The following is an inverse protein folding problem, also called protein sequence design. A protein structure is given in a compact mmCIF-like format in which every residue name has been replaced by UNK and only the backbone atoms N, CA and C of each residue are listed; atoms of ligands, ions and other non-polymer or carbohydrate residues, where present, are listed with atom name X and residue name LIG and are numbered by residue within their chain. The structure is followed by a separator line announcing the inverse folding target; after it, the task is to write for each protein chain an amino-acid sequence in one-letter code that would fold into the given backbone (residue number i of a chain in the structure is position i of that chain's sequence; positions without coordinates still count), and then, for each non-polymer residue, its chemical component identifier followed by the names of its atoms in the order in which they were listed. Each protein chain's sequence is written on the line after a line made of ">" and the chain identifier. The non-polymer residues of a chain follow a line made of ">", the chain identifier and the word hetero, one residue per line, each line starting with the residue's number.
data_IF_522429888403
#
_entry.id   IF_522429888403
#
_cell.length_a   1.000
_cell.length_b   1.000
_cell.length_c   1.000
_cell.angle_alpha   90.00
_cell.angle_beta   90.00
_cell.angle_gamma   90.00
#
_symmetry.space_group_name_H-M   'P 1'
#
loop_
_entity.id
_entity.type
_entity.pdbx_description
1 polymer ?
#
# COMPACT_ATOMS: atom_id res chain seq x y z
N UNK A 1 14.54 -12.93 -26.76
CA UNK A 1 15.66 -11.50 -27.63
C UNK A 1 16.13 -10.94 -26.35
N UNK A 2 17.79 -10.75 -26.17
CA UNK A 2 18.49 -9.72 -25.69
C UNK A 2 17.89 -8.08 -25.71
N UNK A 3 17.59 -7.26 -24.77
CA UNK A 3 16.93 -6.25 -25.07
C UNK A 3 18.17 -5.24 -25.13
N UNK A 4 17.97 -4.39 -25.74
CA UNK A 4 18.64 -3.11 -25.97
C UNK A 4 19.18 -2.52 -25.05
N UNK A 5 20.37 -2.27 -24.75
CA UNK A 5 20.96 -1.52 -22.64
C UNK A 5 20.65 -0.32 -23.32
N UNK A 6 19.79 0.15 -23.09
CA UNK A 6 19.83 1.85 -22.95
C UNK A 6 21.31 2.06 -21.56
N UNK A 7 21.66 3.29 -22.03
CA UNK A 7 22.53 3.74 -21.64
C UNK A 7 21.94 4.64 -20.16
N UNK A 8 22.56 3.98 -18.94
CA UNK A 8 22.18 3.74 -17.75
C UNK A 8 22.61 5.66 -17.08
N UNK A 9 21.66 6.70 -16.95
CA UNK A 9 22.06 7.92 -16.65
C UNK A 9 21.99 8.21 -15.19
N UNK A 10 23.45 8.89 -15.16
CA UNK A 10 23.75 8.95 -13.64
C UNK A 10 22.75 9.50 -12.66
N UNK A 11 22.55 9.52 -11.30
CA UNK A 11 21.95 9.58 -10.33
C UNK A 11 22.03 10.77 -9.25
N UNK A 12 21.31 11.68 -9.65
CA UNK A 12 21.77 13.01 -8.69
C UNK A 12 22.11 12.53 -7.29
N UNK A 13 21.29 11.86 -6.83
CA UNK A 13 21.12 11.56 -5.47
C UNK A 13 21.18 9.74 -5.65
N UNK A 14 22.35 9.06 -4.51
CA UNK A 14 23.03 8.05 -3.85
C UNK A 14 22.07 7.20 -3.68
N UNK A 15 21.15 6.18 -3.37
CA UNK A 15 20.34 5.25 -2.81
C UNK A 15 21.56 3.37 -2.57
N UNK A 16 21.62 3.43 -1.42
CA UNK A 16 21.98 1.93 -0.90
C UNK A 16 21.02 1.02 -0.60
N UNK A 17 21.38 0.28 -1.26
CA UNK A 17 20.34 -1.25 -1.71
C UNK A 17 20.71 -1.89 0.32
N UNK A 18 19.65 -2.29 0.86
CA UNK A 18 19.66 -2.56 2.09
C UNK A 18 19.32 -4.27 1.22
N UNK A 19 19.87 -5.17 1.79
CA UNK A 19 19.32 -6.29 1.99
C UNK A 19 18.17 -7.38 2.68
N UNK A 20 17.04 -7.72 2.49
CA UNK A 20 16.13 -7.96 3.05
C UNK A 20 15.97 -9.68 3.61
N UNK A 21 15.91 -10.28 4.73
CA UNK A 21 15.32 -11.83 4.82
C UNK A 21 15.34 -12.88 3.67
N UNK A 22 14.19 -12.12 2.81
CA UNK A 22 13.64 -12.98 1.27
C UNK A 22 14.54 -12.96 0.86
N UNK A 23 15.67 -11.89 1.00
CA UNK A 23 16.70 -12.30 -0.24
C UNK A 23 16.61 -11.13 -1.48
N UNK A 24 15.79 -10.09 -1.44
CA UNK A 24 15.17 -8.81 -1.93
C UNK A 24 15.99 -8.09 -1.45
N UNK A 25 16.13 -6.44 -1.84
CA UNK A 25 16.31 -5.37 -1.31
C UNK A 25 15.47 -4.29 -0.81
N UNK A 26 15.73 -3.29 -0.54
CA UNK A 26 14.89 -2.15 -0.09
C UNK A 26 16.41 -0.74 -0.16
N UNK A 27 15.47 0.19 0.30
CA UNK A 27 16.04 1.46 0.73
C UNK A 27 15.50 1.65 1.44
N UNK A 28 16.73 2.98 2.53
CA UNK A 28 16.25 3.76 3.76
C UNK A 28 15.94 4.84 3.30
N UNK A 29 14.97 5.41 3.62
CA UNK A 29 14.49 6.69 3.45
C UNK A 29 15.42 7.83 4.40
N UNK A 30 15.86 8.47 4.38
CA UNK A 30 16.88 9.61 5.46
C UNK A 30 15.52 10.47 5.79
N UNK A 31 14.35 10.99 4.72
CA UNK A 31 13.45 11.81 5.72
C UNK A 31 12.59 11.66 6.64
N UNK A 32 12.13 10.24 6.19
CA UNK A 32 10.81 9.13 7.06
C UNK A 32 11.62 8.63 7.75
N UNK A 33 12.90 8.17 7.70
CA UNK A 33 13.12 7.41 9.02
C UNK A 33 12.96 6.04 8.65
N UNK A 34 12.75 5.69 8.00
CA UNK A 34 11.96 4.43 7.58
C UNK A 34 12.45 3.69 6.05
N UNK A 35 12.19 1.92 5.85
CA UNK A 35 13.09 1.18 4.83
C UNK A 35 11.72 1.32 3.84
N UNK A 36 12.13 1.57 2.43
CA UNK A 36 10.72 1.35 1.79
C UNK A 36 10.07 0.26 1.48
N UNK A 37 10.48 -1.00 1.75
CA UNK A 37 9.47 -2.08 2.05
C UNK A 37 10.30 -2.92 3.56
N UNK A 38 9.73 -3.54 3.74
CA UNK A 38 9.33 -4.54 5.68
C UNK A 38 10.88 -4.91 5.22
N UNK A 39 12.06 -5.30 6.39
CA UNK A 39 13.43 -6.17 6.25
C UNK A 39 13.28 -7.48 6.43
N UNK A 40 12.13 -8.18 6.51
CA UNK A 40 12.09 -9.09 6.23
C UNK A 40 11.40 -9.72 4.83
N UNK A 41 10.81 -9.22 3.87
CA UNK A 41 10.94 -9.09 2.69
C UNK A 41 10.32 -8.25 1.84
N UNK A 42 10.71 -7.75 0.87
CA UNK A 42 10.15 -6.53 -0.22
C UNK A 42 8.78 -7.33 -0.53
N UNK A 43 9.94 -8.76 -1.64
CA UNK A 43 8.72 -9.62 -2.30
C UNK A 43 7.59 -10.49 -1.82
N UNK A 44 8.36 -10.97 -0.65
CA UNK A 44 6.99 -11.47 0.24
C UNK A 44 6.14 -10.36 0.60
N UNK A 45 6.16 -9.80 1.00
CA UNK A 45 5.13 -8.29 1.41
C UNK A 45 4.56 -7.76 -0.12
N UNK A 46 5.31 -7.71 -1.03
CA UNK A 46 4.28 -6.84 -2.34
C UNK A 46 3.19 -8.07 -2.58
N UNK A 47 3.70 -9.92 -2.43
CA UNK A 47 2.56 -10.71 -2.89
C UNK A 47 1.37 -10.91 -1.69
N UNK A 48 2.20 -10.78 -0.69
CA UNK A 48 1.52 -11.20 1.02
C UNK A 48 0.55 -10.34 1.38
N UNK A 49 0.62 -8.53 1.17
CA UNK A 49 0.29 -7.46 1.41
C UNK A 49 -0.97 -7.13 0.62
N UNK A 50 -0.49 -6.91 -0.43
CA UNK A 50 -0.96 -6.41 -1.58
C UNK A 50 -2.04 -7.63 -2.77
N UNK A 51 -1.31 -8.06 -3.63
CA UNK A 51 -1.60 -9.57 -4.71
C UNK A 51 -2.55 -10.08 -4.04
N UNK A 52 -2.37 -10.90 -2.88
CA UNK A 52 -3.14 -11.67 -2.15
C UNK A 52 -4.50 -11.28 -1.64
N UNK A 53 -4.59 -10.03 -1.02
CA UNK A 53 -5.62 -9.40 -0.39
C UNK A 53 -6.47 -8.58 -1.36
N UNK A 54 -6.23 -7.95 -2.52
CA UNK A 54 -6.79 -7.71 -3.74
C UNK A 54 -6.97 -8.70 -4.39
N UNK A 55 -7.05 -10.35 -4.65
CA UNK A 55 -7.58 -11.47 -4.87
C UNK A 55 -6.94 -11.07 -6.65
N UNK A 56 -6.14 -10.39 -6.97
CA UNK A 56 -5.95 -10.66 -8.26
C UNK A 56 -5.69 -11.51 -9.20
N UNK A 57 -5.48 -12.91 -8.86
CA UNK A 57 -5.62 -14.01 -9.46
C UNK A 57 -6.97 -14.20 -9.96
N UNK A 58 -7.68 -14.06 -8.64
CA UNK A 58 -9.30 -14.32 -9.43
C UNK A 58 -9.64 -13.39 -10.21
N UNK A 59 -9.29 -12.04 -9.89
CA UNK A 59 -10.39 -11.23 -11.12
C UNK A 59 -9.67 -11.77 -12.66
N UNK A 60 -8.34 -11.67 -12.53
CA UNK A 60 -7.67 -11.81 -13.66
C UNK A 60 -7.89 -12.97 -14.75
N UNK A 61 -8.70 -14.17 -13.83
CA UNK A 61 -9.66 -15.22 -14.59
C UNK A 61 -10.73 -15.34 -14.92
N UNK A 62 -11.04 -13.73 -14.33
CA UNK A 62 -12.53 -13.49 -14.94
C UNK A 62 -12.93 -12.65 -15.96
N UNK A 63 -11.30 -11.41 -15.80
CA UNK A 63 -11.48 -10.55 -16.43
C UNK A 63 -10.11 -10.82 -18.06
N UNK A 64 -10.07 -10.09 -19.10
CA UNK A 64 -8.88 -9.57 -19.70
C UNK A 64 -8.43 -8.81 -19.74
N UNK A 65 -9.02 -7.63 -18.80
CA UNK A 65 -8.27 -6.39 -18.55
C UNK A 65 -8.45 -6.21 -17.14
N UNK A 66 -7.28 -5.99 -16.86
CA UNK A 66 -7.57 -5.45 -14.98
C UNK A 66 -6.59 -3.85 -14.71
N UNK A 67 -7.30 -3.20 -14.17
CA UNK A 67 -6.74 -1.65 -13.84
C UNK A 67 -6.16 -1.27 -12.66
N UNK A 68 -5.02 -1.00 -12.51
CA UNK A 68 -4.18 -0.65 -11.09
C UNK A 68 -4.09 0.80 -10.95
N UNK A 69 -3.77 0.89 -9.33
CA UNK A 69 -3.44 2.26 -8.90
C UNK A 69 -2.29 1.81 -7.93
N UNK A 70 -1.01 2.34 -8.23
CA UNK A 70 0.42 1.60 -7.00
C UNK A 70 0.44 3.33 -6.75
N UNK A 71 -0.38 3.26 -5.22
CA UNK A 71 -0.16 4.63 -4.65
C UNK A 71 1.49 4.58 -3.51
N UNK A 72 2.49 5.26 -3.88
CA UNK A 72 3.63 5.30 -3.60
C UNK A 72 4.88 4.14 -4.34
N UNK A 73 4.64 4.39 -5.50
CA UNK A 73 5.22 3.11 -6.70
C UNK A 73 6.27 2.85 -6.27
N UNK A 74 7.78 4.05 -5.46
CA UNK A 74 9.20 3.29 -4.67
C UNK A 74 9.76 2.83 -5.45
N UNK A 75 9.87 1.59 -5.25
CA UNK A 75 10.71 0.51 -6.08
C UNK A 75 10.34 -0.33 -7.33
N UNK A 76 8.64 -0.20 -7.03
CA UNK A 76 7.85 -0.78 -8.17
C UNK A 76 7.72 -2.35 -7.56
N UNK A 77 7.91 -3.09 -6.75
CA UNK A 77 7.75 -3.83 -5.92
C UNK A 77 6.50 -4.60 -6.64
N UNK A 78 5.51 -3.82 -5.76
CA UNK A 78 4.04 -3.96 -5.84
C UNK A 78 3.50 -4.36 -7.19
N UNK A 79 4.42 -3.28 -8.13
CA UNK A 79 3.20 -3.30 -9.69
C UNK A 79 4.01 -4.58 -9.89
N UNK A 80 5.33 -4.77 -9.93
CA UNK A 80 6.07 -6.02 -10.48
C UNK A 80 5.11 -7.45 -10.21
N UNK A 81 5.25 -7.54 -8.60
CA UNK A 81 4.54 -8.67 -8.03
C UNK A 81 2.78 -8.86 -8.87
N UNK A 82 2.35 -7.84 -9.08
CA UNK A 82 0.83 -7.83 -9.80
C UNK A 82 0.71 -8.04 -10.71
N UNK A 83 1.91 -7.78 -11.36
CA UNK A 83 1.90 -7.80 -13.07
C UNK A 83 1.84 -9.65 -12.96
N UNK A 84 3.13 -10.07 -12.42
CA UNK A 84 4.06 -11.46 -12.60
C UNK A 84 2.08 -11.95 -12.13
N UNK A 85 1.67 -11.86 -11.18
CA UNK A 85 0.22 -12.86 -10.59
C UNK A 85 -0.69 -12.64 -11.70
N UNK A 86 -1.11 -12.06 -12.30
CA UNK A 86 -1.93 -11.63 -13.01
C UNK A 86 -1.47 -12.47 -14.48
N UNK A 87 -0.54 -12.33 -15.06
CA UNK A 87 0.27 -13.31 -16.09
C UNK A 87 0.57 -14.33 -16.26
N UNK A 88 0.73 -15.14 -14.93
CA UNK A 88 0.82 -16.55 -14.46
C UNK A 88 -0.47 -17.33 -14.44
N UNK A 89 -1.34 -16.89 -14.26
CA UNK A 89 -2.88 -17.48 -14.29
C UNK A 89 -3.73 -17.22 -15.34
N UNK A 90 -3.23 -15.37 -16.29
CA UNK A 90 -3.80 -15.17 -17.31
C UNK A 90 -2.71 -14.83 -18.23
N UNK A 91 -2.02 -15.28 -18.85
CA UNK A 91 -1.08 -14.89 -19.85
C UNK A 91 -1.32 -13.35 -20.94
N UNK A 92 -2.68 -13.49 -20.88
CA UNK A 92 -3.11 -12.94 -22.44
C UNK A 92 -3.99 -11.31 -21.47
N UNK A 93 -3.91 -11.53 -20.29
CA UNK A 93 -4.33 -10.19 -19.61
C UNK A 93 -4.12 -9.21 -20.39
N UNK A 94 -4.12 -7.95 -20.35
CA UNK A 94 -4.14 -6.05 -20.62
C UNK A 94 -4.64 -6.24 -18.83
N UNK A 95 -2.88 -5.10 -18.73
CA UNK A 95 -2.80 -4.36 -17.76
C UNK A 95 -3.00 -3.31 -17.85
N UNK A 96 -3.47 -1.58 -17.01
CA UNK A 96 -3.69 -0.93 -17.07
C UNK A 96 -3.24 0.04 -15.64
N UNK A 97 -1.93 0.66 -15.57
CA UNK A 97 -1.49 0.83 -14.48
C UNK A 97 -1.14 2.07 -14.37
N UNK A 98 -1.64 2.80 -13.21
CA UNK A 98 -1.15 3.65 -12.83
C UNK A 98 -0.56 3.86 -11.51
N UNK A 99 0.74 4.16 -12.11
CA UNK A 99 1.87 4.85 -10.59
C UNK A 99 1.81 5.89 -10.22
N UNK A 100 1.88 6.25 -8.56
CA UNK A 100 2.14 7.20 -8.38
C UNK A 100 3.84 7.65 -7.53
N UNK A 101 4.16 8.38 -7.76
CA UNK A 101 5.48 8.87 -7.17
C UNK A 101 6.08 9.95 -7.03
N UNK A 102 6.39 10.24 -5.45
CA UNK A 102 6.93 12.03 -5.33
C UNK A 102 7.99 12.31 -5.98
N UNK A 103 9.52 11.23 -6.32
CA UNK A 103 10.52 11.32 -6.25
C UNK A 103 10.66 10.76 -7.45
N UNK A 104 11.08 11.31 -9.12
CA UNK A 104 11.74 10.33 -10.50
C UNK A 104 13.22 9.73 -10.45
N UNK A 105 13.71 10.10 -9.03
CA UNK A 105 14.94 9.63 -8.66
C UNK A 105 14.81 7.84 -8.11
N UNK A 106 13.65 7.92 -7.85
CA UNK A 106 13.26 6.36 -6.72
C UNK A 106 13.36 5.15 -7.93
N UNK A 107 12.75 5.18 -8.73
CA UNK A 107 12.36 3.96 -9.60
C UNK A 107 13.42 4.40 -10.52
N UNK A 108 14.00 5.09 -11.31
CA UNK A 108 15.40 5.11 -11.50
C UNK A 108 16.35 4.21 -10.88
N UNK A 109 16.52 4.63 -9.33
CA UNK A 109 17.52 4.01 -8.53
C UNK A 109 17.20 2.47 -8.43
N UNK A 110 16.09 2.27 -8.36
CA UNK A 110 15.94 0.57 -8.49
C UNK A 110 16.42 -0.33 -9.50
N UNK A 111 15.85 0.42 -10.58
CA UNK A 111 15.96 -0.35 -11.65
C UNK A 111 18.33 -0.27 -12.14
N UNK A 112 18.68 1.05 -11.31
CA UNK A 112 20.20 0.92 -11.77
C UNK A 112 20.96 0.06 -10.90
N UNK A 113 20.24 0.34 -9.61
CA UNK A 113 20.86 -0.89 -8.64
C UNK A 113 20.44 -2.40 -9.03
N UNK A 114 19.47 -2.64 -9.87
CA UNK A 114 19.30 -4.27 -10.29
C UNK A 114 18.42 -4.92 -9.54
N UNK A 115 17.53 -3.56 -8.85
CA UNK A 115 16.37 -4.16 -7.42
C UNK A 115 15.59 -4.86 -8.20
N UNK A 116 14.81 -4.77 -9.35
CA UNK A 116 14.22 -6.05 -10.22
C UNK A 116 14.68 -7.34 -10.98
N UNK A 117 15.74 -7.49 -10.53
CA UNK A 117 16.28 -9.08 -10.98
C UNK A 117 15.79 -10.00 -10.49
N UNK A 118 15.02 -9.55 -9.51
CA UNK A 118 14.66 -11.29 -8.92
C UNK A 118 13.02 -11.33 -9.53
N UNK A 119 12.82 -10.29 -10.44
CA UNK A 119 11.13 -10.94 -11.32
C UNK A 119 12.06 -11.15 -12.60
N UNK A 120 11.00 -11.89 -13.28
CA UNK A 120 10.69 -12.83 -14.80
C UNK A 120 11.45 -11.22 -15.67
N UNK A 121 12.38 -11.75 -16.72
CA UNK A 121 12.53 -10.77 -17.87
C UNK A 121 11.33 -9.80 -17.96
N UNK A 122 10.07 -10.63 -18.46
CA UNK A 122 9.01 -9.57 -19.04
C UNK A 122 8.77 -8.74 -18.19
N UNK A 123 8.77 -8.51 -16.92
CA UNK A 123 8.09 -7.93 -16.27
C UNK A 123 9.23 -6.64 -15.82
N UNK A 124 10.41 -7.05 -15.48
CA UNK A 124 11.74 -6.52 -15.59
C UNK A 124 11.47 -5.19 -16.61
N UNK A 125 12.24 -5.67 -17.81
CA UNK A 125 12.31 -4.58 -19.03
C UNK A 125 11.62 -3.72 -18.95
N UNK A 126 9.80 -4.04 -19.23
CA UNK A 126 8.61 -3.19 -19.04
C UNK A 126 9.04 -2.01 -18.22
N UNK A 127 8.83 -2.08 -16.45
CA UNK A 127 9.33 -1.41 -15.91
C UNK A 127 10.55 -0.95 -16.00
N UNK A 128 11.85 -0.98 -16.19
CA UNK A 128 13.10 -0.60 -16.97
C UNK A 128 12.44 0.57 -17.89
N UNK A 129 11.74 0.18 -18.39
CA UNK A 129 11.08 0.92 -19.74
C UNK A 129 10.33 2.63 -19.07
N UNK A 130 9.69 2.05 -18.27
CA UNK A 130 8.46 2.75 -17.41
C UNK A 130 9.06 3.69 -16.39
N UNK A 131 10.37 3.32 -15.59
CA UNK A 131 11.55 3.82 -14.37
C UNK A 131 12.09 5.44 -15.50
N UNK A 132 12.28 4.91 -16.95
CA UNK A 132 12.86 5.97 -17.67
C UNK A 132 11.66 6.82 -18.10
N UNK A 133 10.85 6.45 -19.11
CA UNK A 133 9.97 7.01 -20.01
C UNK A 133 8.94 8.04 -19.34
N UNK A 134 8.64 7.12 -18.08
CA UNK A 134 7.22 7.69 -17.07
C UNK A 134 6.29 6.84 -18.02
N UNK A 135 6.26 6.55 -18.86
CA UNK A 135 5.21 5.81 -20.01
C UNK A 135 5.74 4.27 -20.27
N UNK A 136 4.51 3.41 -20.36
CA UNK A 136 5.31 2.43 -21.01
C UNK A 136 3.36 1.74 -22.08
N UNK A 137 3.29 1.29 -23.32
CA UNK A 137 2.46 0.85 -23.76
C UNK A 137 2.70 -0.24 -24.87
N UNK A 138 2.50 -1.71 -24.19
CA UNK A 138 2.76 -2.82 -25.24
C UNK A 138 1.47 -3.29 -25.78
N UNK A 139 0.94 -4.68 -26.17
CA UNK A 139 -0.05 -5.14 -26.08
C UNK A 139 -0.67 -6.05 -24.98
N UNK A 140 0.08 -6.14 -24.17
CA UNK A 140 -0.64 -6.49 -22.37
C UNK A 140 -0.20 -5.64 -21.34
N UNK A 141 0.55 -4.44 -21.84
CA UNK A 141 0.64 -3.42 -20.59
C UNK A 141 0.64 -2.25 -21.40
N UNK A 142 -0.62 -1.20 -20.55
CA UNK A 142 -0.43 0.27 -20.17
C UNK A 142 -0.50 0.38 -19.23
N UNK A 143 1.21 1.53 -18.76
CA UNK A 143 1.70 1.73 -17.33
C UNK A 143 2.16 2.97 -17.55
N UNK A 144 1.69 4.26 -16.87
CA UNK A 144 1.82 5.29 -16.48
C UNK A 144 2.36 5.55 -15.74
N UNK A 145 3.57 6.45 -14.89
CA UNK A 145 3.88 6.75 -13.69
C UNK A 145 4.26 8.38 -13.60
N UNK A 146 3.46 8.86 -12.98
CA UNK A 146 2.68 9.87 -12.46
C UNK A 146 3.17 10.76 -11.45
N UNK A 147 4.04 11.96 -11.67
CA UNK A 147 5.10 12.37 -10.66
C UNK A 147 4.65 13.70 -9.38
N UNK A 148 4.88 13.78 -8.43
CA UNK A 148 4.31 14.60 -7.84
C UNK A 148 3.60 14.47 -6.58
N UNK A 149 2.95 15.54 -5.79
CA UNK A 149 2.52 15.26 -4.38
C UNK A 149 1.27 14.00 -4.75
N UNK A 150 0.79 12.94 -4.31
CA UNK A 150 0.03 12.00 -4.48
C UNK A 150 -1.50 12.75 -4.42
N UNK A 151 -1.72 13.47 -3.41
CA UNK A 151 -2.76 14.46 -2.82
C UNK A 151 -3.80 15.43 -4.11
N UNK A 152 -2.66 16.02 -5.31
CA UNK A 152 -3.08 16.35 -6.57
C UNK A 152 -3.27 14.83 -7.76
N UNK A 153 -2.42 14.44 -7.37
CA UNK A 153 -2.54 13.60 -8.51
C UNK A 153 -3.94 12.42 -8.69
N UNK A 154 -4.24 12.31 -6.93
CA UNK A 154 -5.65 11.30 -7.35
C UNK A 154 -6.63 12.53 -7.52
N UNK A 155 -6.57 13.53 -7.04
CA UNK A 155 -7.64 14.36 -7.85
C UNK A 155 -8.01 14.50 -9.35
N UNK A 156 -6.65 14.39 -10.13
CA UNK A 156 -7.09 14.39 -11.55
C UNK A 156 -7.21 13.07 -12.33
N UNK A 157 -6.70 12.25 -11.42
CA UNK A 157 -6.99 10.88 -11.70
C UNK A 157 -8.94 10.52 -11.33
N UNK A 158 -9.42 11.14 -10.37
CA UNK A 158 -10.85 11.22 -9.68
C UNK A 158 -11.55 11.86 -11.36
N UNK A 159 -11.27 13.16 -11.64
CA UNK A 159 -11.79 13.57 -12.27
C UNK A 159 -11.63 13.12 -14.01
N UNK A 160 -10.67 12.01 -14.07
CA UNK A 160 -10.89 11.25 -15.22
C UNK A 160 -11.54 10.03 -15.39
N UNK A 161 -12.03 9.85 -14.04
CA UNK A 161 -13.32 8.92 -13.64
C UNK A 161 -12.48 7.50 -13.79
N UNK A 162 -10.90 7.45 -13.88
CA UNK A 162 -10.34 5.73 -13.30
C UNK A 162 -11.49 5.61 -12.48
N UNK A 163 -10.95 3.59 -12.93
CA UNK A 163 -11.93 2.58 -11.84
C UNK A 163 -10.68 2.02 -11.91
N UNK A 164 -9.80 1.71 -10.60
CA UNK A 164 -8.98 0.29 -10.16
C UNK A 164 -9.72 -0.65 -10.03
N UNK A 165 -9.42 -1.86 -10.39
CA UNK A 165 -9.94 -2.82 -9.85
C UNK A 165 -8.73 -3.48 -8.73
N UNK A 166 -8.05 -2.66 -8.61
CA UNK A 166 -6.79 -2.94 -6.90
C UNK A 166 -6.07 -1.73 -6.90
N UNK A 167 -6.65 -1.01 -5.63
CA UNK A 167 -5.34 0.00 -5.41
C UNK A 167 -4.51 -0.61 -4.22
N UNK A 168 -3.23 -0.08 -4.84
CA UNK A 168 -2.11 -0.65 -3.39
C UNK A 168 -1.88 0.60 -2.88
N UNK A 169 -2.40 0.63 -1.47
CA UNK A 169 -1.87 2.25 -0.76
C UNK A 169 -0.74 1.73 0.55
N UNK A 170 0.60 2.34 -0.24
CA UNK A 170 1.85 1.86 0.38
C UNK A 170 2.83 3.04 0.43
N UNK A 171 1.89 4.40 1.34
CA UNK A 171 2.95 5.08 1.56
C UNK A 171 4.24 4.78 2.82
N UNK A 172 5.15 5.77 3.22
CA UNK A 172 5.75 5.36 4.54
C UNK A 172 4.24 5.88 5.96
N UNK A 173 4.71 5.06 7.11
CA UNK A 173 4.36 4.71 8.16
C UNK A 173 3.12 6.19 8.58
N UNK A 174 1.65 5.83 8.98
CA UNK A 174 0.88 7.14 9.51
C UNK A 174 1.67 8.25 10.25
N UNK A 175 2.58 7.72 11.21
CA UNK A 175 3.14 8.75 12.32
C UNK A 175 3.95 9.73 11.53
N UNK A 176 4.69 9.31 10.72
CA UNK A 176 6.21 9.66 9.84
C UNK A 176 5.53 10.33 8.16
N UNK A 177 4.34 9.73 7.65
CA UNK A 177 3.83 10.76 6.46
C UNK A 177 2.39 10.77 6.32
N UNK A 178 1.58 11.62 7.90
CA UNK A 178 0.41 11.37 8.00
C UNK A 178 -0.84 11.98 6.96
N UNK A 179 -0.05 12.90 5.92
CA UNK A 179 -0.73 13.31 4.64
C UNK A 179 -1.49 12.13 3.69
N UNK A 180 -0.68 11.33 3.37
CA UNK A 180 -1.18 10.19 2.38
C UNK A 180 -2.63 9.26 3.18
N UNK A 181 -2.42 9.72 4.55
CA UNK A 181 -3.20 8.67 5.41
C UNK A 181 -4.70 9.24 5.66
N UNK A 182 -5.19 10.75 5.58
CA UNK A 182 -6.34 11.79 6.12
C UNK A 182 -6.99 11.21 5.28
N UNK A 183 -8.55 11.17 6.22
CA UNK A 183 -9.84 10.96 5.84
C UNK A 183 -9.93 11.55 4.11
N UNK A 184 -9.54 12.95 3.93
CA UNK A 184 -9.77 13.47 2.77
C UNK A 184 -8.69 13.05 1.26
N UNK A 185 -7.52 12.28 2.06
CA UNK A 185 -7.11 11.71 0.53
C UNK A 185 -7.34 10.46 0.18
N UNK A 186 -8.39 9.46 1.50
CA UNK A 186 -8.94 8.15 1.67
C UNK A 186 -10.20 8.40 0.64
N UNK A 187 -10.43 10.04 0.55
CA UNK A 187 -11.75 10.04 0.04
C UNK A 187 -11.57 9.85 -1.52
N UNK A 188 -9.95 10.53 -2.25
CA UNK A 188 -9.83 10.78 -3.09
C UNK A 188 -9.60 9.00 -3.89
N UNK A 189 -8.63 8.68 -2.74
CA UNK A 189 -8.62 7.26 -3.12
C UNK A 189 -9.83 6.60 -3.45
N UNK A 190 -10.84 6.05 -2.59
CA UNK A 190 -11.84 5.52 -2.92
C UNK A 190 -12.57 5.95 -3.76
N UNK A 191 -12.64 6.92 -4.20
CA UNK A 191 -13.37 7.87 -5.35
C UNK A 191 -12.67 6.98 -7.18
N UNK A 192 -11.50 6.88 -6.58
CA UNK A 192 -10.61 5.44 -7.85
C UNK A 192 -10.99 3.96 -7.67
N UNK A 193 -11.49 3.73 -7.04
CA UNK A 193 -11.86 2.88 -6.38
C UNK A 193 -12.88 1.97 -7.76
N UNK A 194 -12.86 1.04 -7.96
CA UNK A 194 -14.29 0.45 -8.79
C UNK A 194 -15.12 -0.27 -7.92
N UNK A 195 -16.61 0.12 -8.16
CA UNK A 195 -17.42 -0.92 -7.17
C UNK A 195 -17.34 -2.18 -6.95
N UNK A 196 -16.27 -2.81 -7.76
CA UNK A 196 -16.10 -4.38 -7.67
C UNK A 196 -14.55 -4.19 -6.99
N UNK A 197 -13.81 -3.48 -6.89
CA UNK A 197 -12.21 -3.52 -6.37
C UNK A 197 -12.20 -3.89 -5.33
N UNK A 198 -10.62 -3.73 -4.98
CA UNK A 198 -10.32 -4.01 -3.64
C UNK A 198 -8.92 -2.51 -3.18
N UNK A 199 -9.51 -2.55 -1.78
CA UNK A 199 -8.17 -1.04 -1.92
C UNK A 199 -7.36 -2.66 -0.73
N UNK A 200 -6.00 -2.30 -0.56
CA UNK A 200 -4.92 -3.64 0.00
C UNK A 200 -3.86 -2.08 0.18
N UNK A 201 -3.56 -2.48 1.75
CA UNK A 201 -2.62 -1.46 2.74
C UNK A 201 -1.90 -2.98 3.66
N UNK A 202 -0.62 -2.07 3.89
CA UNK A 202 0.38 -3.35 5.27
C UNK A 202 -0.33 -2.42 6.35
N UNK A 203 -0.58 -1.09 6.64
CA UNK A 203 -0.87 -0.66 7.99
C UNK A 203 -1.98 -1.47 8.38
N UNK A 204 -2.09 -1.74 9.33
CA UNK A 204 -3.25 -2.05 10.94
C UNK A 204 -3.70 -1.16 11.51
N UNK A 205 -2.95 -0.01 11.25
CA UNK A 205 -3.50 1.37 12.02
C UNK A 205 -5.03 1.90 12.30
N UNK A 206 -5.34 1.78 13.68
CA UNK A 206 -6.26 1.99 13.89
C UNK A 206 -7.15 3.29 13.52
N UNK A 207 -6.59 4.61 13.18
CA UNK A 207 -6.70 5.79 12.68
C UNK A 207 -7.14 5.65 11.16
N UNK A 208 -6.27 5.01 10.21
CA UNK A 208 -6.32 4.24 8.85
C UNK A 208 -7.63 3.63 8.92
N UNK A 209 -7.57 2.61 9.18
CA UNK A 209 -9.00 1.92 9.59
C UNK A 209 -10.53 2.32 9.60
N UNK A 210 -10.32 3.88 11.03
CA UNK A 210 -11.55 4.55 10.91
C UNK A 210 -11.58 5.24 9.92
N UNK A 211 -10.77 5.83 9.09
CA UNK A 211 -10.79 6.32 8.11
C UNK A 211 -11.21 5.89 6.73
N UNK A 212 -10.98 4.81 6.31
CA UNK A 212 -11.61 4.06 5.79
C UNK A 212 -12.85 3.58 6.03
N UNK A 213 -13.25 3.64 7.14
CA UNK A 213 -14.92 3.41 7.42
C UNK A 213 -15.37 4.66 7.45
N UNK A 214 -15.11 5.95 7.62
CA UNK A 214 -15.73 7.45 7.43
C UNK A 214 -15.61 7.45 6.09
N UNK A 215 -15.29 7.04 5.31
CA UNK A 215 -15.39 7.07 3.50
C UNK A 215 -16.17 6.14 3.50
N UNK A 216 -16.91 5.85 3.71
CA UNK A 216 -17.63 4.55 4.02
C UNK A 216 -17.31 2.94 3.21
N UNK A 217 -16.03 2.27 2.53
CA UNK A 217 -15.30 1.59 3.21
C UNK A 217 -15.37 0.66 3.96
N UNK A 218 -16.07 -0.42 3.90
CA UNK A 218 -15.55 -2.25 3.99
C UNK A 218 -14.22 -2.25 4.62
N UNK A 219 -14.25 -2.81 6.07
CA UNK A 219 -12.71 -3.29 5.71
C UNK A 219 -12.54 -4.78 6.26
N UNK A 220 -11.35 -5.43 5.83
CA UNK A 220 -10.87 -6.49 6.94
C UNK A 220 -9.46 -6.69 7.35
N UNK A 221 -9.30 -7.39 7.96
CA UNK A 221 -7.28 -7.79 8.39
C UNK A 221 -7.02 -8.78 7.40
N UNK A 222 -5.97 -8.67 6.87
CA UNK A 222 -5.18 -9.46 5.96
C UNK A 222 -4.41 -10.23 6.77
N UNK A 223 -3.53 -11.84 6.25
CA UNK A 223 -2.59 -12.17 7.29
C UNK A 223 -1.54 -11.82 7.62
N UNK A 224 -1.42 -12.49 9.12
CA UNK A 224 -0.13 -11.20 8.93
C UNK A 224 1.11 -12.27 8.58
N UNK A 225 2.08 -11.38 7.85
CA UNK A 225 3.26 -11.40 7.15
C UNK A 225 4.44 -11.34 7.71
N UNK A 226 5.43 -12.05 7.77
CA UNK A 226 6.76 -11.90 8.59
C UNK A 226 6.29 -10.73 9.77
N UNK A 227 6.51 -10.00 9.71
CA UNK A 227 6.00 -9.48 11.22
C UNK A 227 4.62 -9.63 11.75
N UNK A 228 4.63 -9.98 13.06
CA UNK A 228 3.71 -10.42 13.37
C UNK A 228 1.89 -9.73 13.49
N UNK A 229 2.07 -8.17 12.19
CA UNK A 229 1.08 -7.46 11.95
C UNK A 229 0.27 -7.85 11.22
N UNK A 230 -0.85 -8.11 10.80
CA UNK A 230 -2.39 -8.06 9.75
C UNK A 230 -1.63 -6.71 9.22
N UNK A 231 -2.24 -6.59 8.09
CA UNK A 231 -2.35 -5.42 7.07
C UNK A 231 -3.99 -4.77 6.82
N UNK A 232 -4.36 -4.32 5.84
CA UNK A 232 -5.86 -3.93 6.02
C UNK A 232 -6.44 -4.60 4.36
N UNK A 233 -7.67 -5.00 4.02
CA UNK A 233 -7.94 -4.63 2.94
C UNK A 233 -9.77 -4.33 2.80
N UNK A 234 -9.46 -3.61 2.47
CA UNK A 234 -11.51 -2.53 2.02
C UNK A 234 -11.81 -2.89 0.24
N UNK A 235 -13.63 -2.57 0.86
CA UNK A 235 -14.26 -2.44 -0.49
C UNK A 235 -15.53 -2.11 -0.34
N UNK A 236 -16.20 -1.30 -1.43
CA UNK A 236 -17.46 -0.69 -1.28
C UNK A 236 -18.34 -1.83 -1.18
N UNK A 237 -18.34 -3.07 -1.71
CA UNK A 237 -19.04 -3.65 -1.42
C UNK A 237 -19.42 -5.00 0.18
N UNK A 238 -20.70 -4.78 1.39
CA UNK A 238 -20.60 -5.43 2.00
C UNK A 238 -20.95 -7.04 1.80
N UNK A 239 -21.85 -6.92 0.45
CA UNK A 239 -22.37 -8.81 0.12
C UNK A 239 -20.75 -9.75 -0.14
N UNK A 240 -19.44 -8.70 -0.28
CA UNK A 240 -18.42 -9.70 -0.35
C UNK A 240 -17.71 -9.86 0.74
N UNK A 241 -17.61 -11.29 1.02
CA UNK A 241 -16.59 -11.73 1.93
C UNK A 241 -15.56 -11.16 2.26
N UNK A 242 -15.04 -10.50 3.19
CA UNK A 242 -13.33 -9.97 4.14
C UNK A 242 -13.46 -10.58 4.69
N UNK A 243 -11.76 -10.77 5.23
CA UNK A 243 -11.54 -11.36 6.31
C UNK A 243 -12.16 -10.29 7.71
N UNK A 244 -12.63 -11.33 8.55
CA UNK A 244 -12.99 -10.51 9.60
C UNK A 244 -11.86 -9.66 10.45
N UNK A 245 -12.01 -8.64 11.20
CA UNK A 245 -10.94 -7.72 12.33
C UNK A 245 -11.45 -8.95 13.44
N UNK A 246 -10.25 -9.33 14.07
CA UNK A 246 -10.27 -9.84 15.51
C UNK A 246 -10.47 -9.00 16.53
N UNK A 247 -11.29 -9.93 17.30
CA UNK A 247 -11.66 -8.71 18.87
C UNK A 247 -10.48 -7.82 18.74
N UNK A 248 -9.56 -7.95 18.95
CA UNK A 248 -8.42 -7.05 19.87
C UNK A 248 -7.81 -5.81 18.15
N UNK A 249 -8.28 -5.84 17.24
CA UNK A 249 -8.21 -5.13 16.36
C UNK A 249 -9.60 -4.73 16.68
N UNK A 250 -10.73 -5.13 16.81
CA UNK A 250 -12.21 -4.52 16.82
C UNK A 250 -12.63 -3.63 18.02
N UNK A 251 -11.80 -3.71 19.12
CA UNK A 251 -11.78 -2.92 20.65
C UNK A 251 -10.90 -1.75 20.18
N UNK A 252 -9.42 -2.21 19.40
CA UNK A 252 -8.66 -0.94 19.34
C UNK A 252 -9.27 -0.13 18.43
N UNK A 253 -10.24 -0.12 17.58
CA UNK A 253 -10.97 0.71 16.80
C UNK A 253 -11.85 1.61 17.69
N UNK A 254 -12.41 0.78 19.21
CA UNK A 254 -12.87 2.09 19.78
C UNK A 254 -12.19 2.84 20.83
N UNK A 255 -10.96 3.17 20.60
CA UNK A 255 -9.69 3.78 21.61
C UNK A 255 -9.23 5.21 20.79
N UNK A 256 -8.69 6.04 21.64
CA UNK A 256 -8.24 7.47 20.61
C UNK A 256 -7.21 6.75 19.74
N UNK A 257 -6.68 5.67 19.47
CA UNK A 257 -5.83 5.47 18.18
C UNK A 257 -6.73 5.24 17.00
N UNK A 258 -7.90 5.43 17.48
CA UNK A 258 -8.75 4.96 16.01
C UNK A 258 -9.10 6.76 15.19
N UNK A 259 -8.76 7.76 15.80
CA UNK A 259 -9.12 9.11 15.61
C UNK A 259 -8.23 9.29 13.86
N UNK A 260 -8.75 9.88 12.95
CA UNK A 260 -8.62 9.27 11.72
C UNK A 260 -7.29 11.01 11.78
N UNK A 261 -6.27 11.03 11.18
CA UNK A 261 -5.81 12.29 10.27
C UNK A 261 -7.35 12.77 9.19
N UNK A 262 -6.76 14.34 9.48
CA UNK A 262 -7.73 15.07 8.43
C UNK A 262 -6.51 16.08 7.83
N UNK A 263 -6.56 16.28 6.82
CA UNK A 263 -6.04 17.25 5.41
C UNK A 263 -7.59 17.96 4.91
N UNK A 264 -8.41 18.82 5.53
CA UNK A 264 -9.48 19.26 4.30
C UNK A 264 -8.82 19.69 3.34
N UNK A 265 -7.97 20.47 3.07
CA UNK A 265 -7.65 21.53 1.61
C UNK A 265 -6.48 20.49 0.93
N UNK A 266 -6.19 19.73 1.54
CA UNK A 266 -5.42 18.21 0.48
C UNK A 266 -4.16 19.47 0.34
N UNK A 267 -3.52 20.20 1.38
CA UNK A 267 -2.52 20.68 1.15
C UNK A 267 -2.11 20.84 2.52
N UNK A 268 -2.65 20.57 3.77
CA UNK A 268 -1.70 21.05 4.86
C UNK A 268 -0.03 20.25 4.89
N UNK A 269 0.40 20.58 5.79
CA UNK A 269 2.29 20.05 6.14
C UNK A 269 1.19 19.03 7.67
N UNK A 270 2.67 18.08 7.49
CA UNK A 270 3.11 17.25 8.25
C UNK A 270 2.50 17.72 9.30
N UNK A 271 3.28 18.69 9.77
CA UNK A 271 2.88 19.02 11.67
C UNK A 271 2.09 19.44 12.16
N UNK A 272 0.95 20.61 11.01
CA UNK A 272 -0.54 20.65 11.12
C UNK A 272 -1.62 20.01 11.10
N UNK A 273 -1.55 18.51 10.43
CA UNK A 273 -2.02 17.52 10.49
C UNK A 273 -1.84 16.66 11.74
N UNK A 274 -0.60 16.21 12.27
CA UNK A 274 -0.34 15.87 13.00
C UNK A 274 -1.04 16.61 14.69
N UNK A 275 -0.74 17.67 14.68
CA UNK A 275 -1.41 18.86 15.57
C UNK A 275 -2.71 18.51 15.66
N UNK A 276 -3.46 18.90 14.41
CA UNK A 276 -5.11 19.00 14.40
C UNK A 276 -5.43 17.17 15.12
N UNK A 277 -4.59 16.35 14.87
CA UNK A 277 -5.26 14.81 14.98
C UNK A 277 -5.07 15.03 16.86
N UNK A 278 -3.51 15.36 17.50
CA UNK A 278 -3.43 15.18 18.56
C UNK A 278 -4.36 16.26 19.67
N UNK A 279 -5.19 17.33 18.71
CA UNK A 279 -6.14 17.83 19.67
C UNK A 279 -7.28 17.54 19.83
N UNK A 280 -7.97 16.32 18.45
CA UNK A 280 -9.09 15.62 18.27
C UNK A 280 -9.00 14.45 19.46
N UNK A 281 -7.81 13.77 19.57
CA UNK A 281 -7.35 12.86 20.48
C UNK A 281 -7.48 13.22 22.01
N UNK A 282 -6.87 14.29 22.12
CA UNK A 282 -6.48 14.93 23.76
C UNK A 282 -7.84 15.49 24.32
N UNK A 283 -9.38 16.09 23.63
CA UNK A 283 -10.46 15.96 23.40
C UNK A 283 -11.57 14.86 23.47
N UNK A 284 -11.06 14.10 23.19
CA UNK A 284 -11.74 12.88 23.22
C UNK A 284 -11.92 11.95 24.40
N UNK A 285 -13.55 11.60 24.63
CA UNK A 285 -13.62 10.48 25.84
C UNK A 285 -13.33 8.89 25.83
N UNK A 286 -12.85 8.47 24.43
CA UNK A 286 -12.35 7.34 24.07
C UNK A 286 -10.90 6.77 25.04
N UNK A 287 -11.04 5.49 24.78
CA UNK A 287 -10.22 4.47 25.83
C UNK A 287 -8.66 5.10 25.34
N UNK A 288 -7.74 5.67 26.11
CA UNK A 288 -6.27 5.82 25.58
C UNK A 288 -5.69 4.57 25.17
N UNK A 289 -5.24 4.52 24.14
CA UNK A 289 -4.26 3.17 23.82
C UNK A 289 -3.74 2.33 24.66
N UNK A 290 -2.58 3.19 25.92
CA UNK A 290 -2.06 2.55 26.95
C UNK A 290 -3.32 1.90 27.78
N UNK A 291 -4.12 2.29 28.23
CA UNK A 291 -5.06 1.19 28.94
C UNK A 291 -5.51 0.21 28.15
N UNK A 292 -6.05 0.51 26.89
CA UNK A 292 -6.60 -0.74 25.98
C UNK A 292 -5.36 -1.69 25.83
N UNK A 293 -4.03 -1.38 26.13
CA UNK A 293 -2.75 -2.35 25.82
C UNK A 293 -2.60 -3.11 27.42
N UNK A 294 -2.58 -2.43 28.29
CA UNK A 294 -2.46 -3.34 29.51
C UNK A 294 -3.74 -4.13 29.70
N UNK A 295 -5.11 -4.07 29.48
CA UNK A 295 -6.24 -5.08 29.44
C UNK A 295 -5.88 -6.04 28.97
N UNK A 296 -5.29 -6.03 27.35
CA UNK A 296 -4.62 -7.40 26.51
C UNK A 296 -4.14 -7.60 27.20
N UNK A 297 -2.69 -7.25 27.46
CA UNK A 297 -1.53 -7.76 28.16
C UNK A 297 -1.92 -8.88 29.61
N UNK A 298 -2.76 -8.12 29.97
CA UNK A 298 -3.38 -9.27 31.45
C UNK A 298 -4.35 -10.42 31.03
N UNK A 299 -4.98 -10.07 30.18
CA UNK A 299 -5.79 -11.21 29.56
C UNK A 299 -5.16 -12.35 28.34
N UNK A 300 -4.10 -11.92 28.21
CA UNK A 300 -3.17 -12.97 27.75
C UNK A 300 -2.14 -13.70 28.62
N UNK A 301 -2.44 -13.14 30.01
CA UNK A 301 -1.25 -14.01 31.01
C UNK A 301 -2.12 -14.64 31.31
N UNK A 302 -3.65 -14.98 31.52
CA UNK A 302 -5.00 -15.77 32.10
C UNK A 302 -5.17 -16.67 31.36
N UNK A 303 -5.05 -16.31 29.56
CA UNK A 303 -4.78 -17.31 28.69
C UNK A 303 -3.85 -18.11 28.83
N UNK A 304 -2.46 -17.93 29.14
CA UNK A 304 -1.75 -18.87 29.25
C UNK A 304 -0.85 -19.63 30.64
N UNK A 305 -2.00 -18.92 31.26
CA UNK A 305 -1.66 -19.79 33.06
C UNK A 305 -3.02 -20.13 33.18
N UNK A 306 -3.74 -20.67 32.34
CA UNK A 306 -5.49 -21.96 32.23
C UNK A 306 -4.39 -22.97 31.62
N UNK A 307 -4.59 -24.05 32.61
CA UNK A 307 -4.58 -25.08 31.89
C UNK A 307 -5.07 -25.76 30.72
N UNK A 308 -4.93 -27.03 30.12
CA UNK A 308 -5.77 -27.17 29.04
C UNK A 308 -6.61 -27.81 29.37
N UNK A 309 -8.05 -27.83 28.64
CA UNK A 309 -9.03 -28.35 29.10
C UNK A 309 -9.23 -30.03 28.47
N UNK A 310 -9.04 -30.65 29.33
CA UNK A 310 -8.64 -31.92 29.20
C UNK A 310 -10.14 -32.64 28.29
#
# INVERSE_FOLDING_TARGET
>A
MSSPRIPRVPLVRSFTPQRTQDGSFTFFSQEFGELFHSHHGAKQEAEQKFVQPTRLREQAQLSNVIYLLDICYGLGYNSAAAIEAIWDVNSNCRIVLIGLELERVIPKAAVHQDLLNDWSNEVRWRLEDLSQDHHFEDARLKADLLFGDARSQLQNISQQRFQADAIFLDPFSPPTCPELWTVDVLKQVGNCLSPHGYLATYSCSAAVRSALQEVGLQIGSTHPVGRKSPGTVATWRGDRTLPPLSLQEQEHLQTRAAIPYRDPNLNDTRNRIQERRHQEQAESDLEPTSRWKKRWQERNKENESSPPLN
#
